data_IF_159808420742
#
_entry.id   IF_159808420742
#
_cell.length_a   1.000
_cell.length_b   1.000
_cell.length_c   1.000
_cell.angle_alpha   90.00
_cell.angle_beta   90.00
_cell.angle_gamma   90.00
#
_symmetry.space_group_name_H-M   'P 1'
#
loop_
_entity.id
_entity.type
_entity.pdbx_description
1 polymer ?
#
# COMPACT_ATOMS: atom_id res chain seq x y z
N UNK A 1 -29.64 0.88 63.51
CA UNK A 1 -29.99 2.17 62.60
C UNK A 1 -29.52 1.34 61.25
N UNK A 2 -29.82 1.87 60.32
CA UNK A 2 -29.92 1.31 58.78
C UNK A 2 -28.79 1.12 58.04
N UNK A 3 -28.50 -0.05 57.55
CA UNK A 3 -27.32 0.02 56.11
C UNK A 3 -27.87 0.15 55.51
N UNK A 4 -27.42 1.49 54.85
CA UNK A 4 -27.13 1.88 53.75
C UNK A 4 -26.19 1.56 52.50
N UNK A 5 -26.65 0.32 52.18
CA UNK A 5 -25.77 -0.54 51.07
C UNK A 5 -26.37 -0.57 49.65
N UNK A 6 -26.44 1.06 48.78
CA UNK A 6 -26.62 1.36 48.03
C UNK A 6 -25.92 0.12 46.56
N UNK A 7 -26.78 -0.80 46.18
CA UNK A 7 -26.50 -1.73 45.01
C UNK A 7 -26.53 -0.82 43.75
N UNK A 8 -26.29 -1.09 42.63
CA UNK A 8 -26.84 -1.56 41.14
C UNK A 8 -26.05 -0.20 40.24
N UNK A 9 -25.04 -0.17 39.67
CA UNK A 9 -24.41 0.37 38.85
C UNK A 9 -22.97 -0.44 37.94
N UNK A 10 -23.16 -1.00 38.09
CA UNK A 10 -21.61 -1.91 37.31
C UNK A 10 -21.99 -2.63 36.38
N UNK A 11 -23.05 -3.07 35.74
CA UNK A 11 -23.35 -3.65 34.92
C UNK A 11 -23.60 -3.50 33.65
N UNK A 12 -24.43 -2.16 33.72
CA UNK A 12 -24.33 -1.71 32.22
C UNK A 12 -23.02 -0.67 31.87
N UNK A 13 -22.27 -0.23 32.73
CA UNK A 13 -20.92 0.36 32.17
C UNK A 13 -19.91 -0.81 31.69
N UNK A 14 -19.78 -1.88 32.47
CA UNK A 14 -19.37 -3.11 32.09
C UNK A 14 -19.43 -3.71 30.75
N UNK A 15 -20.72 -3.99 30.46
CA UNK A 15 -21.30 -4.00 28.99
C UNK A 15 -20.80 -3.30 28.17
N UNK A 16 -21.08 -1.80 28.11
CA UNK A 16 -20.82 -0.83 27.37
C UNK A 16 -19.23 -1.14 27.34
N UNK A 17 -18.32 -1.25 28.04
CA UNK A 17 -16.91 -1.05 28.11
C UNK A 17 -16.30 -2.73 27.00
N UNK A 18 -17.12 -3.80 27.50
CA UNK A 18 -16.64 -4.72 26.45
C UNK A 18 -17.09 -5.08 24.73
N UNK A 19 -18.05 -4.23 24.71
CA UNK A 19 -18.84 -4.12 23.59
C UNK A 19 -18.16 -2.87 22.72
N UNK A 20 -17.05 -1.88 23.50
CA UNK A 20 -16.44 -0.94 22.68
C UNK A 20 -14.68 -1.64 22.72
N UNK A 21 -14.93 -2.94 23.60
CA UNK A 21 -13.06 -3.60 23.60
C UNK A 21 -13.59 -4.49 22.31
N UNK A 22 -14.87 -5.20 22.51
CA UNK A 22 -15.08 -5.95 20.67
C UNK A 22 -15.17 -5.04 19.40
N UNK A 23 -15.38 -3.81 19.69
CA UNK A 23 -15.79 -2.89 18.33
C UNK A 23 -14.05 -2.69 17.55
N UNK A 24 -13.15 -1.93 18.96
CA UNK A 24 -11.38 -1.49 18.91
C UNK A 24 -11.35 -2.71 17.98
N UNK A 25 -11.33 -4.19 19.02
CA UNK A 25 -10.82 -5.41 18.60
C UNK A 25 -11.17 -5.65 17.00
N UNK A 26 -12.02 -5.87 16.53
CA UNK A 26 -12.79 -5.89 15.07
C UNK A 26 -12.22 -4.83 14.05
N UNK A 27 -12.15 -3.50 14.39
CA UNK A 27 -11.23 -2.46 13.25
C UNK A 27 -9.63 -2.63 13.29
N UNK A 28 -9.18 -3.20 14.68
CA UNK A 28 -7.39 -3.63 14.75
C UNK A 28 -7.62 -4.62 13.78
N UNK A 29 -8.31 -5.87 13.24
CA UNK A 29 -8.18 -7.38 12.85
C UNK A 29 -8.67 -6.86 11.59
N UNK A 30 -9.20 -5.92 10.55
CA UNK A 30 -9.99 -5.31 9.86
C UNK A 30 -8.92 -4.30 9.22
N UNK A 31 -7.96 -3.78 10.00
CA UNK A 31 -6.94 -2.76 9.62
C UNK A 31 -5.75 -4.08 9.48
N UNK A 32 -5.14 -4.84 9.92
CA UNK A 32 -4.41 -5.45 9.99
C UNK A 32 -4.53 -6.58 8.73
N UNK A 33 -5.73 -7.32 8.18
CA UNK A 33 -6.05 -7.87 7.16
C UNK A 33 -5.93 -6.85 6.38
N UNK A 34 -6.47 -5.80 6.32
CA UNK A 34 -5.92 -4.80 5.13
C UNK A 34 -4.22 -4.86 4.58
N UNK A 35 -3.48 -4.42 5.66
CA UNK A 35 -2.29 -4.19 5.63
C UNK A 35 -1.51 -5.63 4.87
N UNK A 36 -2.09 -6.81 5.37
CA UNK A 36 -1.44 -8.00 5.22
C UNK A 36 -2.01 -8.14 3.52
N UNK A 37 -2.85 -7.69 3.28
CA UNK A 37 -3.25 -8.31 1.58
C UNK A 37 -2.51 -7.07 1.19
N UNK A 38 -2.32 -5.60 1.46
CA UNK A 38 -1.67 -5.12 0.89
C UNK A 38 -0.17 -5.02 0.55
N UNK A 39 0.05 -6.01 1.71
CA UNK A 39 1.57 -6.34 1.70
C UNK A 39 1.93 -7.52 0.43
N UNK A 40 1.03 -8.76 0.98
CA UNK A 40 1.20 -9.38 -0.47
C UNK A 40 1.05 -8.95 -1.71
N UNK A 41 0.27 -8.09 -2.14
CA UNK A 41 0.35 -7.39 -3.15
C UNK A 41 1.47 -6.61 -3.67
N UNK A 42 1.89 -6.38 -2.75
CA UNK A 42 3.60 -5.71 -3.34
C UNK A 42 4.73 -6.52 -3.52
N UNK A 43 4.65 -7.96 -2.55
CA UNK A 43 5.42 -8.54 -2.91
C UNK A 43 5.40 -9.85 -4.38
N UNK A 44 4.08 -9.97 -4.63
CA UNK A 44 3.37 -10.38 -6.12
C UNK A 44 4.29 -9.52 -6.95
N UNK A 45 3.85 -8.43 -6.88
CA UNK A 45 4.49 -7.29 -7.50
C UNK A 45 5.79 -7.34 -8.04
N UNK A 46 6.64 -7.27 -7.00
CA UNK A 46 8.39 -7.21 -6.76
C UNK A 46 8.37 -8.57 -7.34
N UNK A 47 8.15 -9.85 -7.38
CA UNK A 47 7.86 -11.31 -8.27
C UNK A 47 8.04 -10.70 -9.84
N UNK A 48 6.93 -9.67 -9.90
CA UNK A 48 6.66 -9.36 -11.46
C UNK A 48 8.00 -8.87 -12.19
N UNK A 49 8.87 -8.28 -11.33
CA UNK A 49 9.90 -7.61 -12.30
C UNK A 49 11.02 -8.06 -12.93
N UNK A 50 11.55 -7.87 -13.59
CA UNK A 50 12.64 -8.59 -14.09
C UNK A 50 13.71 -8.33 -13.66
N UNK A 51 14.19 -9.07 -12.42
CA UNK A 51 15.03 -8.71 -11.55
C UNK A 51 15.00 -9.63 -10.70
N UNK A 52 16.27 -10.71 -10.47
CA UNK A 52 16.17 -11.74 -9.36
C UNK A 52 15.92 -11.35 -8.14
N UNK A 53 15.05 -12.35 -7.67
CA UNK A 53 14.47 -12.36 -6.83
C UNK A 53 15.08 -12.44 -5.18
N UNK A 54 16.74 -12.25 -5.14
CA UNK A 54 16.86 -12.11 -3.81
C UNK A 54 17.46 -10.30 -3.88
N UNK A 55 17.26 -9.74 -4.88
CA UNK A 55 17.01 -8.36 -5.43
C UNK A 55 15.57 -7.91 -4.77
N UNK A 56 14.31 -8.52 -5.57
CA UNK A 56 13.09 -8.12 -5.38
C UNK A 56 13.02 -8.06 -3.91
N UNK A 57 13.42 -9.39 -3.05
CA UNK A 57 13.15 -9.14 -2.05
C UNK A 57 13.68 -8.56 -0.79
N UNK A 58 14.60 -7.36 -1.15
CA UNK A 58 14.98 -6.52 -0.52
C UNK A 58 13.95 -4.53 -1.01
N UNK A 59 13.64 -5.07 -1.82
CA UNK A 59 13.23 -3.88 -2.22
C UNK A 59 11.76 -2.87 -0.98
N UNK A 60 12.04 -1.99 -0.59
CA UNK A 60 10.64 -1.43 -0.11
C UNK A 60 9.97 -0.77 -1.28
N UNK A 61 8.46 -0.73 -0.28
CA UNK A 61 7.39 -0.48 -1.81
C UNK A 61 7.38 0.44 -2.36
N UNK A 62 8.21 1.90 -1.76
CA UNK A 62 8.27 2.49 -2.99
C UNK A 62 9.14 2.37 -4.16
N UNK A 63 10.05 1.99 -3.65
CA UNK A 63 10.87 1.60 -5.37
C UNK A 63 10.33 0.59 -6.01
N UNK A 64 9.60 -0.31 -5.06
CA UNK A 64 8.70 -1.62 -6.08
C UNK A 64 7.76 -0.67 -7.19
N UNK A 65 7.03 0.45 -6.79
CA UNK A 65 6.38 1.13 -7.21
C UNK A 65 7.50 1.67 -8.99
N UNK A 66 8.14 2.45 -8.12
CA UNK A 66 9.18 3.21 -8.75
C UNK A 66 9.90 2.46 -10.48
N UNK A 67 10.36 1.18 -9.69
CA UNK A 67 11.11 0.26 -10.67
C UNK A 67 9.79 -0.22 -11.48
N UNK A 68 8.78 -0.85 -11.24
CA UNK A 68 7.40 -1.16 -12.04
C UNK A 68 7.06 -0.19 -13.23
N UNK A 69 7.05 1.00 -12.54
CA UNK A 69 6.27 1.94 -13.50
C UNK A 69 7.39 2.35 -14.42
N UNK A 70 8.38 2.53 -13.95
CA UNK A 70 9.93 2.68 -15.56
C UNK A 70 9.82 1.30 -16.23
N UNK A 71 9.69 -0.14 -15.83
CA UNK A 71 9.62 -1.15 -16.19
C UNK A 71 8.98 -1.37 -17.76
N UNK A 72 7.54 -0.57 -17.42
CA UNK A 72 6.19 -0.64 -18.02
C UNK A 72 7.00 0.63 -18.95
N UNK A 73 6.96 1.92 -18.59
CA UNK A 73 7.92 3.04 -19.88
C UNK A 73 8.37 2.41 -20.84
N UNK A 74 9.49 1.78 -20.06
CA UNK A 74 10.65 0.85 -20.70
C UNK A 74 9.74 0.09 -21.84
N UNK A 75 9.34 -0.93 -21.37
CA UNK A 75 8.79 -1.81 -22.63
C UNK A 75 8.10 -1.39 -23.49
N UNK A 76 6.56 -0.02 -23.31
CA UNK A 76 6.16 0.52 -24.13
C UNK A 76 7.05 1.32 -24.78
N UNK A 77 7.92 2.38 -24.76
CA UNK A 77 9.58 2.88 -25.30
C UNK A 77 10.02 1.92 -26.69
N UNK A 78 10.29 0.67 -25.74
CA UNK A 78 10.68 -0.20 -26.95
C UNK A 78 10.13 -1.15 -27.61
N UNK A 79 8.94 -1.03 -27.20
CA UNK A 79 7.82 -1.74 -28.08
C UNK A 79 6.91 -0.99 -29.38
N UNK A 80 7.11 0.29 -28.95
CA UNK A 80 6.57 1.56 -30.34
C UNK A 80 7.50 1.89 -30.96
N UNK A 81 8.63 1.31 -30.96
CA UNK A 81 10.15 2.04 -31.46
C UNK A 81 10.59 3.52 -31.38
N UNK A 82 11.67 3.85 -31.63
CA UNK A 82 12.44 4.70 -31.08
C UNK A 82 11.15 5.90 -31.69
N UNK A 83 10.38 6.69 -30.11
CA UNK A 83 9.80 8.21 -30.63
C UNK A 83 10.50 9.12 -31.36
N UNK A 84 10.21 9.13 -32.69
CA UNK A 84 10.90 10.05 -33.40
C UNK A 84 12.12 11.18 -32.67
N UNK A 85 13.07 10.48 -32.85
CA UNK A 85 14.27 11.63 -32.72
C UNK A 85 13.79 12.76 -33.37
N UNK A 86 13.31 13.71 -32.29
CA UNK A 86 12.99 15.50 -32.55
C UNK A 86 13.99 15.68 -34.11
N UNK A 87 14.13 15.19 -34.92
CA UNK A 87 14.97 15.60 -36.05
C UNK A 87 14.51 17.22 -36.33
N UNK A 88 15.90 17.80 -35.83
CA UNK A 88 16.67 18.49 -36.38
C UNK A 88 15.82 19.65 -37.07
N UNK A 89 15.21 21.16 -36.16
CA UNK A 89 15.02 22.52 -36.67
C UNK A 89 16.65 22.79 -36.27
N UNK A 90 17.67 22.50 -36.93
CA UNK A 90 18.61 23.48 -37.70
C UNK A 90 18.11 24.73 -38.53
N UNK A 91 17.39 25.30 -37.61
CA UNK A 91 17.46 26.47 -38.70
C UNK A 91 18.51 27.44 -39.14
N UNK A 92 19.26 26.59 -39.83
CA UNK A 92 20.18 27.79 -40.40
C UNK A 92 19.84 27.82 -42.40
N UNK A 93 19.48 28.46 -42.69
CA UNK A 93 19.69 28.81 -44.62
C UNK A 93 19.04 29.94 -44.80
N UNK A 94 19.52 31.19 -44.79
CA UNK A 94 19.98 32.24 -45.45
C UNK A 94 19.27 32.78 -46.48
N UNK A 95 18.64 33.95 -46.37
CA UNK A 95 17.99 35.09 -47.14
C UNK A 95 18.43 36.48 -46.87
#
# INVERSE_FOLDING_TARGET
MEGNRKGGGGGEETRKQGLQALRKEKSRDAARSRRGKENFEFYELAKMLPLPGAITSQLDKASIIRLTISYLKMRDFANQGDPADNGVDDGSKQG
#
